data_IF_456152510695
#
_entry.id   IF_456152510695
#
_cell.length_a   1.000
_cell.length_b   1.000
_cell.length_c   1.000
_cell.angle_alpha   90.00
_cell.angle_beta   90.00
_cell.angle_gamma   90.00
#
_symmetry.space_group_name_H-M   'P 1'
#
loop_
_entity.id
_entity.type
_entity.pdbx_description
1 polymer ?
#
# COMPACT_ATOMS: atom_id res chain seq x y z
N UNK A 1 9.50 20.59 -23.74
CA UNK A 1 9.07 19.05 -23.78
C UNK A 1 9.39 18.49 -22.86
N UNK A 2 8.29 18.12 -22.07
CA UNK A 2 8.00 17.29 -20.17
C UNK A 2 8.26 15.91 -21.14
N UNK A 3 9.62 15.43 -20.94
CA UNK A 3 9.92 14.51 -21.06
C UNK A 3 9.47 13.12 -19.74
N UNK A 4 8.04 12.30 -20.23
CA UNK A 4 7.63 11.53 -18.91
C UNK A 4 8.08 10.34 -18.77
N UNK A 5 9.07 10.14 -17.73
CA UNK A 5 9.86 9.68 -17.52
C UNK A 5 9.28 7.74 -16.84
N UNK A 6 9.52 7.12 -18.11
CA UNK A 6 8.76 5.48 -17.51
C UNK A 6 9.28 5.02 -16.45
N UNK A 7 8.56 5.72 -14.94
CA UNK A 7 9.17 4.77 -14.26
C UNK A 7 8.81 3.62 -13.77
N UNK A 8 9.33 2.46 -13.31
CA UNK A 8 8.99 0.96 -13.35
C UNK A 8 8.16 1.06 -11.84
N UNK A 9 7.18 0.87 -11.83
CA UNK A 9 5.75 0.98 -10.73
C UNK A 9 5.93 -0.11 -10.48
N UNK A 10 5.91 -0.58 -8.71
CA UNK A 10 5.38 -2.15 -8.20
C UNK A 10 3.87 -1.82 -7.37
N UNK A 11 2.81 -2.88 -7.68
CA UNK A 11 2.13 -2.88 -7.13
C UNK A 11 1.72 -3.83 -5.98
N UNK A 12 1.85 -4.12 -4.59
CA UNK A 12 2.03 -4.92 -3.73
C UNK A 12 0.34 -5.35 -3.38
N UNK A 13 -0.43 -6.12 -3.35
CA UNK A 13 -1.45 -6.34 -3.01
C UNK A 13 -1.59 -7.12 -1.65
N UNK A 14 -2.74 -6.89 -0.48
CA UNK A 14 -2.17 -7.09 0.73
C UNK A 14 -3.40 -7.80 1.03
N UNK A 15 -4.25 -8.57 1.93
CA UNK A 15 -4.92 -9.26 2.39
C UNK A 15 -4.97 -8.94 4.12
N UNK A 16 -5.69 -7.97 4.72
CA UNK A 16 -4.92 -7.69 5.76
C UNK A 16 -6.56 -8.13 6.89
N UNK A 17 -6.28 -8.28 8.21
CA UNK A 17 -7.55 -8.30 8.81
C UNK A 17 -7.81 -6.87 9.69
N UNK A 18 -8.73 -6.73 9.51
CA UNK A 18 -9.23 -5.27 9.97
C UNK A 18 -9.16 -5.20 12.08
N UNK A 19 -7.97 -4.37 12.53
CA UNK A 19 -8.13 -4.61 13.83
C UNK A 19 -7.67 -3.20 14.05
N UNK A 20 -7.72 -2.85 15.58
CA UNK A 20 -7.17 -0.99 15.40
C UNK A 20 -5.95 -0.84 15.72
N UNK A 21 -5.16 -0.07 14.66
CA UNK A 21 -4.15 0.05 14.32
C UNK A 21 -3.44 -0.94 13.04
N UNK A 22 -4.33 -1.33 12.68
CA UNK A 22 -3.63 -2.09 11.26
C UNK A 22 -2.85 -1.08 10.46
N UNK A 23 -3.79 -0.36 10.55
CA UNK A 23 -3.19 1.16 9.32
C UNK A 23 -1.51 1.12 9.51
N UNK A 24 -1.13 1.76 10.60
CA UNK A 24 -0.22 1.93 11.48
C UNK A 24 0.97 1.08 11.16
N UNK A 25 0.54 -0.42 11.82
CA UNK A 25 1.34 -1.45 11.38
C UNK A 25 1.68 -1.34 10.03
N UNK A 26 0.55 -1.45 9.01
CA UNK A 26 1.01 -1.70 7.22
C UNK A 26 2.08 -0.71 7.32
N UNK A 27 1.93 1.02 7.17
CA UNK A 27 2.88 2.00 7.15
C UNK A 27 4.40 1.92 7.69
N UNK A 28 4.31 1.25 9.30
CA UNK A 28 5.44 1.40 9.88
C UNK A 28 6.37 -0.29 9.27
N UNK A 29 5.75 -0.88 8.69
CA UNK A 29 6.39 -2.08 7.45
C UNK A 29 7.47 -1.21 6.64
N UNK A 30 6.81 -0.30 5.96
CA UNK A 30 7.25 -0.07 4.31
C UNK A 30 8.22 1.39 5.33
N UNK A 31 7.82 2.10 6.48
CA UNK A 31 8.69 2.99 6.67
C UNK A 31 10.25 2.59 7.11
N UNK A 32 9.73 1.74 8.16
CA UNK A 32 11.16 1.48 8.24
C UNK A 32 12.30 0.58 7.30
N UNK A 33 11.80 0.22 6.64
CA UNK A 33 12.52 0.19 5.35
C UNK A 33 13.22 0.92 4.34
N UNK A 34 12.62 2.00 4.51
CA UNK A 34 13.00 3.42 3.84
C UNK A 34 11.86 3.20 2.33
N UNK A 35 11.57 1.94 1.91
CA UNK A 35 10.60 1.87 0.75
C UNK A 35 9.81 3.19 0.83
N UNK A 36 9.82 3.61 -0.71
CA UNK A 36 8.79 5.56 -0.53
C UNK A 36 7.04 4.40 -1.22
N UNK A 37 5.98 4.50 -0.43
CA UNK A 37 5.16 4.80 -0.97
C UNK A 37 4.65 5.69 -1.43
N UNK A 38 3.94 5.14 -2.79
CA UNK A 38 3.65 6.93 -3.75
C UNK A 38 2.47 6.42 -3.88
N UNK A 39 1.14 5.76 -3.69
CA UNK A 39 0.12 5.45 -3.12
C UNK A 39 -0.56 3.99 -2.62
N UNK A 40 -1.47 4.44 -2.17
CA UNK A 40 -2.21 3.54 -0.72
C UNK A 40 -3.81 3.40 -1.04
N UNK A 41 -3.87 2.31 -1.55
CA UNK A 41 -5.50 2.14 -1.93
C UNK A 41 -6.05 0.85 -0.77
N UNK A 42 -7.25 1.43 0.20
CA UNK A 42 -7.75 0.30 1.14
C UNK A 42 -9.46 0.00 1.05
N UNK A 43 -9.52 -1.33 0.06
CA UNK A 43 -10.83 -1.21 0.24
C UNK A 43 -11.34 -2.39 1.21
N UNK A 44 -12.67 -2.25 2.34
CA UNK A 44 -13.40 -3.30 2.51
C UNK A 44 -13.82 -4.50 1.98
N UNK A 45 -13.80 -5.86 2.36
CA UNK A 45 -13.88 -7.15 1.93
C UNK A 45 -15.55 -7.40 2.49
N UNK A 46 -16.24 -8.27 2.06
CA UNK A 46 -17.62 -8.35 2.30
C UNK A 46 -18.25 -8.13 3.36
N UNK A 47 -17.16 -8.68 4.48
CA UNK A 47 -17.94 -8.61 6.00
C UNK A 47 -17.45 -7.85 6.70
N UNK A 48 -16.30 -6.89 6.42
CA UNK A 48 -15.50 -5.62 6.88
C UNK A 48 -14.84 -6.24 8.36
N UNK A 49 -14.29 -7.18 8.29
CA UNK A 49 -13.25 -7.72 9.44
C UNK A 49 -11.95 -7.92 8.17
N UNK A 50 -12.25 -8.13 6.91
CA UNK A 50 -10.80 -8.01 6.36
C UNK A 50 -10.63 -6.75 5.31
N UNK A 51 -10.09 -6.44 4.86
CA UNK A 51 -9.36 -5.48 3.61
C UNK A 51 -8.44 -5.89 2.84
N UNK A 52 -8.66 -5.16 1.89
CA UNK A 52 -7.49 -5.09 0.72
C UNK A 52 -7.14 -4.02 0.48
N UNK A 53 -5.77 -3.94 0.53
CA UNK A 53 -4.73 -2.48 0.25
C UNK A 53 -3.60 -3.13 -0.86
N UNK A 54 -3.92 -2.21 -1.43
CA UNK A 54 -3.03 -2.33 -2.67
C UNK A 54 -1.67 -1.09 -2.38
N UNK A 55 -0.50 -1.23 -2.63
CA UNK A 55 0.62 -0.07 -2.07
C UNK A 55 1.15 -0.02 -3.26
N UNK A 56 1.11 1.23 -3.73
CA UNK A 56 2.04 1.62 -4.91
C UNK A 56 3.13 2.12 -4.81
N UNK A 57 4.52 1.86 -5.08
CA UNK A 57 5.63 2.07 -5.14
C UNK A 57 6.47 2.11 -5.98
N UNK A 58 7.70 2.70 -6.30
CA UNK A 58 8.64 2.92 -7.38
C UNK A 58 9.86 2.12 -7.02
N UNK A 59 10.46 1.38 -8.15
CA UNK A 59 11.52 0.66 -7.89
C UNK A 59 13.06 2.11 -7.88
#
# INVERSE_FOLDING_TARGET
>A
MLHAQQKSQVILELAVRNHPGVMSHVCGLFARRAFNVEGILCMPLKDGKQSRIWLLGGR
#
